data_IF_132739003074
#
_entry.id   IF_132739003074
#
_cell.length_a   1.000
_cell.length_b   1.000
_cell.length_c   1.000
_cell.angle_alpha   90.00
_cell.angle_beta   90.00
_cell.angle_gamma   90.00
#
_symmetry.space_group_name_H-M   'P 1'
#
loop_
_entity.id
_entity.type
_entity.pdbx_description
1 polymer ?
#
# COMPACT_ATOMS: atom_id res chain seq x y z
N UNK A 1 -15.48 6.47 -36.82
CA UNK A 1 -16.45 7.72 -36.15
C UNK A 1 -16.12 7.05 -34.42
N UNK A 2 -15.04 8.01 -34.14
CA UNK A 2 -15.43 7.99 -32.66
C UNK A 2 -15.36 7.23 -31.72
N UNK A 3 -14.43 6.49 -31.21
CA UNK A 3 -14.19 6.45 -29.36
C UNK A 3 -13.10 6.70 -29.21
N UNK A 4 -13.08 7.66 -28.48
CA UNK A 4 -12.28 8.51 -27.47
C UNK A 4 -12.83 9.18 -26.24
N UNK A 5 -11.94 9.08 -25.19
CA UNK A 5 -12.63 9.73 -24.01
C UNK A 5 -13.08 8.76 -22.99
N UNK A 6 -12.46 8.41 -21.79
CA UNK A 6 -12.57 8.48 -20.66
C UNK A 6 -11.37 8.14 -20.21
N UNK A 7 -10.04 8.23 -20.18
CA UNK A 7 -8.98 8.72 -19.37
C UNK A 7 -9.24 9.96 -18.91
N UNK A 8 -9.94 9.63 -17.23
CA UNK A 8 -9.76 10.79 -16.41
C UNK A 8 -8.66 11.61 -16.38
N UNK A 9 -7.95 12.85 -17.32
CA UNK A 9 -7.36 12.99 -17.10
C UNK A 9 -7.03 13.76 -15.97
N UNK A 10 -6.05 13.43 -14.87
CA UNK A 10 -6.24 13.83 -13.70
C UNK A 10 -5.10 15.30 -13.33
N UNK A 11 -5.34 16.22 -14.22
CA UNK A 11 -4.62 17.57 -14.81
C UNK A 11 -4.74 18.18 -13.32
N UNK A 12 -4.07 17.49 -12.26
CA UNK A 12 -3.58 18.93 -11.23
C UNK A 12 -3.47 20.27 -12.32
N UNK A 13 -3.32 21.48 -11.64
CA UNK A 13 -2.91 22.48 -12.40
C UNK A 13 -1.66 22.56 -12.01
N UNK A 14 -1.19 23.69 -12.39
CA UNK A 14 0.17 24.13 -12.28
C UNK A 14 0.18 25.06 -10.92
N UNK A 15 -0.64 25.75 -10.65
CA UNK A 15 -0.82 25.99 -8.93
C UNK A 15 -1.06 25.37 -8.36
N UNK A 16 -1.65 24.21 -8.65
CA UNK A 16 -2.03 23.16 -7.66
C UNK A 16 -1.07 22.30 -7.19
N UNK A 17 0.05 22.14 -7.93
CA UNK A 17 0.68 21.24 -8.26
C UNK A 17 2.05 22.12 -7.06
N UNK A 18 2.29 23.40 -7.44
CA UNK A 18 3.09 24.48 -6.30
C UNK A 18 2.67 24.26 -4.72
N UNK A 19 1.08 24.49 -4.50
CA UNK A 19 0.63 24.36 -3.55
C UNK A 19 0.77 22.75 -2.99
N UNK A 20 0.45 21.69 -3.73
CA UNK A 20 1.30 20.58 -2.85
C UNK A 20 2.44 20.43 -2.57
N UNK A 21 3.31 20.67 -3.34
CA UNK A 21 4.95 20.69 -3.48
C UNK A 21 5.60 21.33 -2.22
N UNK A 22 4.72 22.71 -1.81
CA UNK A 22 5.10 23.30 -0.55
C UNK A 22 4.79 23.13 0.88
N UNK A 23 3.73 21.98 0.59
CA UNK A 23 2.73 21.10 1.95
C UNK A 23 3.18 20.11 1.91
N UNK A 24 3.56 19.37 0.77
CA UNK A 24 4.70 17.87 1.54
C UNK A 24 5.52 18.41 2.14
N UNK A 25 6.29 17.52 3.07
CA UNK A 25 6.99 17.25 3.96
C UNK A 25 8.15 16.64 2.74
N UNK A 26 9.96 16.96 3.52
CA UNK A 26 11.07 16.69 3.02
C UNK A 26 11.48 15.54 2.98
N UNK A 27 10.42 14.46 3.16
CA UNK A 27 10.42 12.59 3.37
C UNK A 27 9.82 12.88 1.38
N UNK A 28 8.46 13.06 1.77
CA UNK A 28 7.78 12.62 0.62
C UNK A 28 8.63 13.35 -0.61
N UNK A 29 8.83 14.67 -0.62
CA UNK A 29 10.03 15.25 -1.47
C UNK A 29 11.37 13.83 -2.18
N UNK A 30 11.76 13.43 -1.12
CA UNK A 30 12.50 12.64 -1.28
C UNK A 30 12.00 11.58 -1.96
N UNK A 31 10.93 11.24 -1.55
CA UNK A 31 10.05 9.45 -2.18
C UNK A 31 9.86 10.13 -3.70
N UNK A 32 9.37 11.26 -3.69
CA UNK A 32 8.75 11.64 -5.58
C UNK A 32 9.48 12.14 -6.39
N UNK A 33 10.74 12.88 -5.97
CA UNK A 33 12.43 13.16 -6.74
C UNK A 33 13.53 13.06 -6.68
N UNK A 34 13.88 11.77 -5.37
CA UNK A 34 15.42 11.56 -5.05
C UNK A 34 15.64 13.18 -3.91
N UNK A 35 15.41 14.03 -3.98
CA UNK A 35 15.89 14.70 -3.35
C UNK A 35 14.75 16.11 -2.18
N UNK A 36 15.53 16.68 -1.42
CA UNK A 36 14.48 17.30 -0.35
C UNK A 36 15.01 18.86 -1.39
N UNK A 37 14.43 19.11 -2.96
CA UNK A 37 14.54 20.69 -3.23
C UNK A 37 12.94 21.63 -2.87
N UNK A 38 12.66 22.66 -2.73
CA UNK A 38 12.22 23.26 -2.47
C UNK A 38 11.37 23.70 -3.74
N UNK A 39 11.55 23.51 -4.74
CA UNK A 39 11.10 23.95 -6.08
C UNK A 39 10.36 22.60 -6.83
N UNK A 40 8.70 22.60 -6.77
CA UNK A 40 8.63 20.97 -7.43
C UNK A 40 9.40 21.05 -8.69
N UNK A 41 9.75 19.45 -8.86
CA UNK A 41 9.85 18.91 -10.57
C UNK A 41 9.19 19.24 -11.22
N UNK A 42 9.26 18.86 -12.49
CA UNK A 42 7.59 18.66 -13.64
C UNK A 42 7.07 17.55 -13.13
N UNK A 43 5.38 17.66 -13.24
CA UNK A 43 4.34 16.92 -12.44
C UNK A 43 3.99 15.85 -13.34
N UNK A 44 4.26 15.81 -14.17
CA UNK A 44 3.68 14.85 -15.36
C UNK A 44 4.60 13.20 -15.19
N UNK A 45 5.89 13.06 -14.78
CA UNK A 45 6.13 12.13 -14.21
C UNK A 45 5.71 11.44 -13.26
N UNK A 46 5.73 12.25 -12.53
CA UNK A 46 5.23 11.84 -10.83
C UNK A 46 3.71 11.53 -10.71
N UNK A 47 2.65 12.36 -11.57
CA UNK A 47 1.45 11.79 -11.50
C UNK A 47 1.02 10.71 -12.36
N UNK A 48 1.80 10.26 -13.21
CA UNK A 48 2.21 8.82 -13.71
C UNK A 48 2.65 7.87 -13.33
N UNK A 49 3.72 7.60 -12.44
CA UNK A 49 3.80 6.69 -11.61
C UNK A 49 3.05 5.55 -11.49
N UNK A 50 3.27 4.68 -11.63
CA UNK A 50 2.67 3.61 -10.94
C UNK A 50 2.96 2.85 -9.92
N UNK A 51 3.81 2.63 -9.02
CA UNK A 51 4.65 2.47 -7.93
C UNK A 51 5.25 3.44 -7.34
N UNK A 52 5.10 3.13 -6.30
CA UNK A 52 5.61 4.31 -4.93
C UNK A 52 6.45 3.59 -4.12
N UNK A 53 7.52 4.33 -3.58
CA UNK A 53 8.12 2.71 -2.25
C UNK A 53 9.13 4.28 -1.64
N UNK A 54 8.44 4.31 -0.28
CA UNK A 54 8.84 5.42 0.91
C UNK A 54 10.41 5.00 1.42
N UNK A 55 11.03 4.05 1.15
CA UNK A 55 12.64 3.12 1.29
C UNK A 55 12.27 2.96 3.19
N UNK A 56 10.83 2.40 3.25
CA UNK A 56 10.52 2.32 4.43
C UNK A 56 11.25 3.86 5.57
N UNK A 57 10.79 5.05 5.10
CA UNK A 57 10.48 6.34 5.83
C UNK A 57 9.51 6.32 6.52
N UNK A 58 9.85 7.19 7.60
CA UNK A 58 8.21 7.44 8.09
C UNK A 58 7.51 8.36 7.54
N UNK A 59 6.45 8.19 6.90
CA UNK A 59 5.68 9.06 5.77
C UNK A 59 4.38 9.25 6.72
N UNK A 60 3.58 10.56 6.25
CA UNK A 60 2.08 10.42 6.35
C UNK A 60 1.70 9.79 4.74
N UNK A 61 0.35 9.20 5.29
CA UNK A 61 -0.31 8.39 3.63
C UNK A 61 -1.08 9.76 3.16
N UNK A 62 -1.39 10.87 3.09
CA UNK A 62 -2.15 11.36 2.93
C UNK A 62 -1.56 12.20 1.15
N UNK A 63 -0.14 12.33 1.32
CA UNK A 63 -0.41 13.08 -0.01
C UNK A 63 -0.46 11.66 -1.06
N UNK A 64 -0.54 10.75 -1.01
CA UNK A 64 -1.50 9.03 -2.19
C UNK A 64 -1.94 9.65 -2.70
N UNK A 65 -3.55 9.96 -2.06
CA UNK A 65 -4.32 10.77 -2.74
C UNK A 65 -4.31 11.29 -4.42
N UNK A 66 -3.33 12.43 -4.05
CA UNK A 66 -2.98 12.90 -5.34
C UNK A 66 -1.92 12.43 -6.35
N UNK A 67 -2.04 10.63 -6.11
CA UNK A 67 -1.64 10.33 -7.35
C UNK A 67 -2.37 8.88 -7.52
N UNK A 68 -3.04 9.48 -8.78
CA UNK A 68 -4.47 8.66 -8.75
C UNK A 68 -3.85 7.13 -9.92
N UNK A 69 -2.26 6.96 -10.41
CA UNK A 69 -2.01 6.50 -11.55
C UNK A 69 -1.14 5.27 -10.46
N UNK A 70 -0.81 5.55 -9.17
CA UNK A 70 -0.21 4.55 -8.23
C UNK A 70 -0.95 3.48 -7.85
N UNK A 71 -0.69 2.17 -8.22
CA UNK A 71 -1.44 0.85 -7.55
C UNK A 71 -0.57 0.16 -7.08
N UNK A 72 1.11 0.30 -7.51
CA UNK A 72 1.73 -0.43 -6.41
C UNK A 72 2.16 0.44 -5.20
N UNK A 73 2.00 0.33 -3.73
CA UNK A 73 2.68 1.34 -3.16
C UNK A 73 3.39 0.52 -1.54
N UNK A 74 4.55 0.87 -1.63
CA UNK A 74 5.16 0.43 0.10
C UNK A 74 4.94 1.61 0.63
N UNK A 75 4.13 1.95 1.61
CA UNK A 75 4.23 2.81 2.55
C UNK A 75 4.63 2.04 4.36
N UNK A 76 5.44 2.98 4.69
CA UNK A 76 5.88 3.08 5.96
C UNK A 76 5.62 4.12 7.01
N UNK A 77 4.91 4.05 8.04
CA UNK A 77 4.44 5.03 9.10
C UNK A 77 4.34 4.19 10.65
N UNK A 78 5.62 5.19 11.56
CA UNK A 78 6.10 4.20 12.70
C UNK A 78 4.60 4.86 14.28
N UNK A 79 3.80 5.75 13.76
CA UNK A 79 2.89 5.89 15.03
C UNK A 79 1.56 5.24 14.26
N UNK A 80 0.92 4.06 14.23
CA UNK A 80 -0.18 4.06 13.72
C UNK A 80 -0.26 4.37 12.28
N UNK A 81 -1.66 4.07 11.36
CA UNK A 81 -1.88 4.55 10.26
C UNK A 81 -3.53 5.15 9.93
N UNK A 82 -3.57 6.29 9.29
CA UNK A 82 -5.06 6.44 8.72
C UNK A 82 -4.72 5.83 7.23
N UNK A 83 -5.56 5.06 7.09
CA UNK A 83 -5.93 4.21 6.01
C UNK A 83 -7.07 5.16 4.91
N UNK A 84 -7.24 6.49 5.57
CA UNK A 84 -8.44 6.79 4.46
C UNK A 84 -8.09 7.42 3.17
N UNK A 85 -6.88 7.84 2.93
CA UNK A 85 -5.98 8.29 1.63
C UNK A 85 -6.07 7.16 0.97
N UNK A 86 -6.22 5.77 1.67
CA UNK A 86 -5.59 4.97 0.41
C UNK A 86 -6.98 4.15 0.10
N UNK A 87 -8.16 4.36 0.39
CA UNK A 87 -9.81 4.41 -0.47
C UNK A 87 -9.51 5.14 -1.49
N UNK A 88 -10.94 4.50 -2.36
CA UNK A 88 -11.44 4.73 -3.18
C UNK A 88 -10.71 4.52 -4.99
N UNK A 89 -9.81 3.79 -4.38
CA UNK A 89 -8.80 3.49 -5.72
C UNK A 89 -8.83 1.83 -5.79
N UNK A 90 -7.82 1.20 -6.50
CA UNK A 90 -7.22 -0.15 -6.82
C UNK A 90 -6.49 0.08 -6.88
N UNK A 91 -5.73 -1.19 -5.42
CA UNK A 91 -3.99 -1.82 -5.52
C UNK A 91 -3.94 -3.08 -6.02
N UNK A 92 -2.83 -3.04 -6.68
CA UNK A 92 -2.35 -4.60 -7.03
C UNK A 92 -1.81 -4.83 -6.23
N UNK A 93 -0.88 -3.89 -5.67
CA UNK A 93 -0.38 -4.33 -4.25
C UNK A 93 0.12 -3.29 -3.42
N UNK A 94 0.12 -3.44 -2.09
CA UNK A 94 -0.29 -2.88 -0.77
C UNK A 94 0.59 -3.22 0.18
N UNK A 95 1.69 -2.49 0.48
CA UNK A 95 2.11 -2.90 1.54
C UNK A 95 2.53 -1.81 2.71
N UNK A 96 1.78 -2.09 3.41
CA UNK A 96 1.99 -1.26 5.13
C UNK A 96 2.58 -1.47 6.08
N UNK A 97 3.79 -0.97 6.50
CA UNK A 97 4.62 -0.96 7.46
C UNK A 97 4.86 -0.33 8.29
N UNK A 98 5.38 -0.82 9.50
CA UNK A 98 6.13 0.49 10.63
C UNK A 98 5.36 -0.17 11.65
N UNK A 99 5.96 0.11 12.70
CA UNK A 99 5.23 -0.41 14.42
C UNK A 99 4.70 0.31 14.92
N UNK A 100 2.76 0.01 14.66
CA UNK A 100 1.83 0.62 14.78
C UNK A 100 0.37 -0.36 14.76
N UNK A 101 -0.43 0.03 14.79
CA UNK A 101 -2.04 -0.08 14.69
C UNK A 101 -2.61 0.12 12.99
N UNK A 102 -2.80 -1.14 12.55
CA UNK A 102 -3.57 -0.76 11.40
C UNK A 102 -5.07 -1.50 11.59
N UNK A 103 -6.16 -0.48 11.27
CA UNK A 103 -7.75 -0.89 11.47
C UNK A 103 -7.61 -1.12 10.37
N UNK A 104 -7.78 -2.17 9.90
CA UNK A 104 -8.17 -2.80 8.59
C UNK A 104 -9.56 -2.24 8.28
N UNK A 105 -10.47 -1.94 9.19
CA UNK A 105 -11.77 -1.10 8.67
C UNK A 105 -11.76 -0.23 7.97
N UNK A 106 -10.79 0.52 7.64
CA UNK A 106 -10.45 1.64 6.48
C UNK A 106 -10.38 1.19 5.58
N UNK A 107 -10.11 0.29 5.16
CA UNK A 107 -9.80 -0.44 3.63
C UNK A 107 -10.94 -1.30 3.10
N UNK A 108 -12.13 -1.87 3.94
CA UNK A 108 -13.40 -2.11 3.73
C UNK A 108 -13.35 -1.69 2.07
N UNK A 109 -14.02 -2.87 1.40
CA UNK A 109 -14.78 -2.05 0.22
C UNK A 109 -13.30 -1.29 -0.89
N UNK A 110 -11.96 -1.52 -0.67
CA UNK A 110 -11.01 -1.08 -1.12
C UNK A 110 -10.82 -1.99 -1.88
N UNK A 111 -10.61 -2.10 -3.42
CA UNK A 111 -10.08 -3.30 -4.32
C UNK A 111 -8.52 -3.42 -4.02
N UNK A 112 -8.02 -4.48 -3.79
CA UNK A 112 -6.64 -4.95 -3.10
C UNK A 112 -6.49 -6.02 -3.36
N UNK A 113 -5.35 -6.46 -4.57
CA UNK A 113 -5.10 -8.05 -5.24
C UNK A 113 -4.42 -8.49 -4.06
N UNK A 114 -3.29 -7.87 -3.90
CA UNK A 114 -2.27 -8.08 -2.83
C UNK A 114 -1.80 -7.22 -1.68
N UNK A 115 -2.13 -7.52 -0.22
CA UNK A 115 -1.60 -6.99 0.71
C UNK A 115 -0.39 -6.97 1.46
N UNK A 116 0.63 -6.95 2.25
CA UNK A 116 1.67 -7.12 2.24
C UNK A 116 1.90 -5.98 3.87
N UNK A 117 1.65 -7.20 5.35
CA UNK A 117 1.78 -6.34 5.98
C UNK A 117 2.82 -6.39 7.08
N UNK A 118 3.70 -5.88 7.36
CA UNK A 118 5.51 -5.77 7.70
C UNK A 118 5.46 -4.96 9.07
N UNK A 119 5.61 -5.39 9.93
CA UNK A 119 5.79 -4.88 11.45
C UNK A 119 4.51 -3.96 12.00
N UNK A 120 3.36 -4.51 11.33
CA UNK A 120 1.99 -4.12 12.20
C UNK A 120 1.35 -4.84 12.95
N UNK A 121 0.93 -4.32 13.98
CA UNK A 121 -0.79 -5.09 14.35
C UNK A 121 -1.94 -4.49 14.14
N UNK A 122 -2.66 -5.61 13.36
CA UNK A 122 -3.64 -5.61 12.95
C UNK A 122 -5.31 -5.89 14.13
N UNK A 123 -5.88 -4.61 13.85
CA UNK A 123 -6.83 -4.03 15.65
C UNK A 123 -8.14 -5.05 15.28
N UNK A 124 -8.67 -5.06 14.26
CA UNK A 124 -9.91 -5.61 13.94
C UNK A 124 -9.38 -6.83 12.61
N UNK A 125 -8.87 -7.66 12.79
CA UNK A 125 -8.39 -8.83 11.46
C UNK A 125 -9.66 -9.07 10.59
N UNK A 126 -10.98 -9.42 11.36
CA UNK A 126 -12.14 -9.44 10.48
C UNK A 126 -12.22 -8.61 9.47
N UNK A 127 -12.20 -7.71 9.43
CA UNK A 127 -11.90 -6.83 8.19
C UNK A 127 -11.13 -6.95 7.41
N UNK A 128 -10.38 -7.49 7.32
CA UNK A 128 -9.72 -8.33 5.91
C UNK A 128 -10.28 -9.04 4.69
N UNK A 129 -11.96 -9.80 5.84
CA UNK A 129 -13.06 -10.11 4.90
C UNK A 129 -13.72 -9.15 4.02
N UNK A 130 -13.40 -7.63 4.49
CA UNK A 130 -14.14 -6.73 3.81
C UNK A 130 -13.36 -6.23 2.90
N UNK A 131 -12.25 -6.51 2.43
CA UNK A 131 -11.15 -6.07 1.45
C UNK A 131 -11.61 -7.00 0.05
N UNK A 132 -11.70 -6.26 -0.74
CA UNK A 132 -12.50 -6.48 -1.80
C UNK A 132 -11.72 -7.37 -3.04
N UNK A 133 -11.69 -8.22 -3.46
CA UNK A 133 -10.15 -9.14 -4.44
C UNK A 133 -8.89 -9.29 -3.68
N UNK A 134 -9.13 -9.65 -2.48
CA UNK A 134 -8.11 -10.04 -1.44
C UNK A 134 -7.60 -11.30 -1.94
N UNK A 135 -6.44 -11.51 -2.67
CA UNK A 135 -6.21 -12.87 -3.42
C UNK A 135 -4.84 -13.06 -2.39
N UNK A 136 -4.67 -12.04 -2.18
CA UNK A 136 -2.55 -12.64 -1.58
C UNK A 136 -2.74 -12.01 -0.50
N UNK A 137 -2.35 -12.60 0.86
CA UNK A 137 -1.70 -12.23 1.83
C UNK A 137 -0.58 -12.63 2.09
N UNK A 138 0.06 -11.44 2.93
CA UNK A 138 2.37 -11.62 3.08
C UNK A 138 1.91 -11.27 4.46
N UNK A 139 2.82 -11.75 5.64
CA UNK A 139 2.91 -11.28 7.24
C UNK A 139 4.29 -11.46 7.07
N UNK A 140 5.01 -10.34 7.27
CA UNK A 140 6.04 -10.20 7.67
C UNK A 140 5.98 -9.71 9.23
N UNK A 141 7.16 -9.81 10.15
CA UNK A 141 7.36 -9.21 11.74
C UNK A 141 5.52 -9.13 12.00
N UNK A 142 4.51 -10.13 11.92
CA UNK A 142 3.18 -9.48 12.49
C UNK A 142 2.74 -10.89 13.08
N UNK A 143 1.46 -10.13 14.08
CA UNK A 143 1.17 -11.82 14.86
C UNK A 143 -0.60 -11.08 14.29
N UNK A 144 -0.89 -12.27 13.56
CA UNK A 144 -1.95 -12.14 12.88
C UNK A 144 -2.70 -12.92 13.87
N UNK A 145 -2.86 -13.42 14.71
CA UNK A 145 -3.64 -14.65 15.48
C UNK A 145 -4.26 -15.48 14.17
N UNK A 146 -5.52 -15.83 14.60
CA UNK A 146 -6.32 -16.53 13.44
C UNK A 146 -6.74 -15.72 12.46
N UNK A 147 -6.62 -15.88 11.43
CA UNK A 147 -6.75 -15.82 9.82
C UNK A 147 -8.50 -15.76 9.90
N UNK A 148 -9.01 -15.01 9.18
CA UNK A 148 -10.53 -14.68 9.45
C UNK A 148 -10.52 -15.23 8.36
N UNK A 149 -11.55 -15.62 7.60
CA UNK A 149 -12.36 -16.33 6.14
C UNK A 149 -12.08 -15.31 5.16
N UNK A 150 -11.63 -15.07 4.51
CA UNK A 150 -11.38 -14.41 3.02
C UNK A 150 -11.65 -14.86 1.80
N UNK A 151 -13.30 -14.80 1.02
CA UNK A 151 -13.49 -15.94 0.36
C UNK A 151 -12.48 -16.03 -1.48
N UNK A 152 -11.73 -14.52 -1.69
CA UNK A 152 -10.99 -14.62 -2.29
C UNK A 152 -9.32 -15.37 -2.21
N UNK A 153 -8.87 -15.23 -0.91
CA UNK A 153 -7.83 -15.42 -0.69
C UNK A 153 -6.91 -16.75 -0.89
N UNK A 154 -6.31 -16.72 -2.25
CA UNK A 154 -5.71 -17.99 -2.09
C UNK A 154 -4.18 -18.44 -2.06
N UNK A 155 -3.52 -17.05 -1.61
CA UNK A 155 -1.86 -17.49 -1.33
C UNK A 155 -1.96 -17.04 0.00
N UNK A 156 -1.03 -17.37 1.05
CA UNK A 156 -0.70 -17.28 1.75
C UNK A 156 0.63 -16.85 2.12
N UNK A 157 1.66 -16.08 2.38
CA UNK A 157 2.84 -15.95 2.65
C UNK A 157 3.72 -15.49 3.83
N UNK A 158 3.74 -16.51 4.97
CA UNK A 158 4.10 -16.09 6.32
C UNK A 158 6.11 -15.99 6.33
N UNK A 159 6.77 -14.65 6.32
CA UNK A 159 7.72 -14.59 6.71
C UNK A 159 8.56 -14.97 8.29
N UNK A 160 9.32 -14.97 8.19
CA UNK A 160 10.00 -14.94 9.75
C UNK A 160 9.79 -14.30 10.82
N UNK A 161 9.34 -14.46 12.16
CA UNK A 161 8.89 -13.55 13.22
C UNK A 161 7.60 -13.05 12.82
N UNK A 162 6.46 -14.11 12.03
CA UNK A 162 5.28 -13.56 11.79
C UNK A 162 4.16 -14.99 12.04
N UNK A 163 3.30 -15.05 12.99
CA UNK A 163 2.06 -15.94 13.02
C UNK A 163 1.41 -15.64 12.78
N UNK A 164 0.40 -16.79 12.69
CA UNK A 164 -1.43 -16.75 12.30
C UNK A 164 -1.51 -18.08 12.37
N UNK A 165 -2.87 -17.93 12.98
CA UNK A 165 -3.59 -19.64 12.65
C UNK A 165 -4.25 -19.77 11.50
N UNK A 166 -4.37 -20.84 10.76
CA UNK A 166 -4.87 -21.03 9.39
C UNK A 166 -6.01 -22.00 9.63
N UNK A 167 -7.16 -21.55 9.34
CA UNK A 167 -8.37 -22.34 10.11
C UNK A 167 -8.67 -23.18 9.43
N UNK A 168 -9.22 -24.36 9.83
CA UNK A 168 -9.89 -25.53 8.68
C UNK A 168 -10.53 -25.34 7.24
N UNK A 169 -10.95 -24.35 7.76
CA UNK A 169 -12.25 -23.63 6.33
C UNK A 169 -11.13 -23.24 4.97
N UNK A 170 -10.10 -23.10 4.85
CA UNK A 170 -8.74 -22.97 4.24
C UNK A 170 -8.36 -24.10 3.61
N UNK A 171 -8.36 -25.44 4.20
CA UNK A 171 -8.01 -26.80 3.32
C UNK A 171 -8.20 -26.86 2.36
N UNK A 172 -7.64 -26.93 1.35
CA UNK A 172 -6.85 -27.50 -0.24
C UNK A 172 -7.16 -26.08 -0.81
N UNK A 173 -7.79 -25.51 -0.74
CA UNK A 173 -7.99 -23.90 -1.34
C UNK A 173 -6.83 -22.58 -1.18
N UNK A 174 -5.78 -22.86 0.21
CA UNK A 174 -4.64 -21.68 0.11
C UNK A 174 -3.76 -22.33 0.10
N UNK A 175 -3.11 -21.90 -0.58
CA UNK A 175 -1.85 -21.81 -0.60
C UNK A 175 -1.23 -21.19 0.25
N UNK A 176 0.38 -21.86 0.94
CA UNK A 176 0.69 -21.36 2.17
C UNK A 176 2.20 -21.60 2.29
N UNK A 177 3.02 -20.62 2.12
CA UNK A 177 4.17 -20.72 2.01
C UNK A 177 4.82 -20.08 3.23
N UNK A 178 5.98 -20.79 3.91
CA UNK A 178 6.37 -20.24 5.26
C UNK A 178 8.03 -19.84 4.89
N UNK A 179 8.75 -18.61 4.95
CA UNK A 179 10.02 -17.89 4.39
C UNK A 179 10.61 -18.31 5.31
N UNK A 180 11.71 -18.97 6.12
CA UNK A 180 12.30 -18.72 6.89
C UNK A 180 13.31 -17.68 6.56
N UNK A 181 13.02 -16.67 6.07
CA UNK A 181 14.37 -15.58 5.93
C UNK A 181 13.62 -14.14 6.24
N UNK A 182 14.12 -13.23 6.34
CA UNK A 182 13.80 -12.05 6.61
C UNK A 182 13.04 -11.23 5.03
N UNK A 183 11.84 -10.81 5.61
CA UNK A 183 11.22 -9.67 4.32
C UNK A 183 11.97 -8.96 3.83
N UNK A 184 12.04 -8.60 2.65
CA UNK A 184 12.71 -8.06 1.27
C UNK A 184 11.26 -7.04 0.76
N UNK A 185 11.35 -6.08 0.39
CA UNK A 185 9.98 -5.50 -0.19
C UNK A 185 9.82 -6.31 -2.14
N UNK A 186 8.74 -6.73 -2.37
CA UNK A 186 8.74 -7.24 -3.49
C UNK A 186 9.61 -5.94 -4.76
N UNK A 187 9.85 -4.90 -4.60
CA UNK A 187 10.90 -4.11 -5.55
C UNK A 187 11.02 -2.73 -4.75
N UNK A 188 12.54 -2.70 -4.86
CA UNK A 188 13.00 -1.42 -4.17
C UNK A 188 13.09 0.01 -4.62
N UNK A 189 13.97 0.47 -4.38
CA UNK A 189 13.29 2.35 -4.09
C UNK A 189 13.17 2.41 -5.58
N UNK A 190 12.30 3.24 -5.99
CA UNK A 190 12.35 3.31 -7.54
C UNK A 190 13.16 4.50 -7.91
N UNK A 191 13.79 3.69 -8.97
CA UNK A 191 14.73 4.42 -9.89
C UNK A 191 14.36 5.44 -10.32
N UNK A 192 14.49 7.01 -9.64
CA UNK A 192 14.07 8.00 -9.94
C UNK A 192 14.91 8.43 -11.21
N UNK A 193 14.82 7.93 -12.51
CA UNK A 193 14.91 8.21 -13.86
C UNK A 193 14.66 9.89 -14.32
#
# INVERSE_FOLDING_TARGET
>A
MFHMSDEHDVSMTDQDWQDFWVNIGATWRRVLCGDDRDTPPPKEPILRRRRLTTDHAWVDFFPIQWMPAVREALLWQDNGMDLGPLTGRSWDVLQLGGPGMVDAKDLAGTPIKRLILSNVDVLDKECLNQIVGLESLTLAYCDLGTLPFVEQLTTLTVYTQSSVDIPAAYEGRLHVEFIDDHYEPPFGPDEVY
#
